data_IF_730379103679
#
_entry.id   IF_730379103679
#
_cell.length_a   1.000
_cell.length_b   1.000
_cell.length_c   1.000
_cell.angle_alpha   90.00
_cell.angle_beta   90.00
_cell.angle_gamma   90.00
#
_symmetry.space_group_name_H-M   'P 1'
#
loop_
_entity.id
_entity.type
_entity.pdbx_description
1 polymer ?
#
# COMPACT_ATOMS: atom_id res chain seq x y z
N UNK A 1 -10.09 8.85 18.48
CA UNK A 1 -9.72 8.10 18.01
C UNK A 1 -10.77 6.72 17.68
N UNK A 2 -10.35 6.07 16.59
CA UNK A 2 -11.56 4.74 15.95
C UNK A 2 -10.79 3.91 16.10
N UNK A 3 -11.55 2.42 16.54
CA UNK A 3 -10.80 1.33 16.89
C UNK A 3 -11.31 0.17 16.38
N UNK A 4 -10.75 -0.32 15.73
CA UNK A 4 -11.48 -1.89 15.53
C UNK A 4 -10.80 -3.13 16.01
N UNK A 5 -11.84 -4.05 16.77
CA UNK A 5 -11.49 -5.13 17.45
C UNK A 5 -11.41 -6.42 16.75
N UNK A 6 -11.00 -7.61 16.78
CA UNK A 6 -11.35 -8.65 15.87
C UNK A 6 -12.36 -9.69 16.64
N UNK A 7 -12.67 -10.42 15.95
CA UNK A 7 -13.99 -10.92 16.31
C UNK A 7 -13.52 -11.71 17.55
N UNK A 8 -12.26 -12.51 17.98
CA UNK A 8 -11.89 -12.77 19.26
C UNK A 8 -11.63 -12.53 20.24
N UNK A 9 -11.52 -10.86 20.56
CA UNK A 9 -11.34 -10.25 21.55
C UNK A 9 -12.69 -9.99 22.66
N UNK A 10 -12.77 -10.58 23.83
CA UNK A 10 -14.19 -10.90 24.48
C UNK A 10 -14.55 -9.25 25.00
N UNK A 11 -15.48 -9.26 24.84
CA UNK A 11 -16.20 -7.83 25.38
C UNK A 11 -15.77 -6.69 26.61
N UNK A 12 -16.02 -6.94 27.80
CA UNK A 12 -15.12 -6.77 28.82
C UNK A 12 -13.57 -6.23 28.46
N UNK A 13 -12.66 -6.88 27.73
CA UNK A 13 -11.10 -6.31 27.63
C UNK A 13 -11.61 -5.15 26.79
N UNK A 14 -12.60 -5.12 25.05
CA UNK A 14 -12.74 -4.57 24.48
C UNK A 14 -13.05 -2.93 24.98
N UNK A 15 -14.30 -3.28 26.23
CA UNK A 15 -14.32 -2.30 26.76
C UNK A 15 -13.39 -1.49 28.09
N UNK A 16 -12.38 -2.40 28.61
CA UNK A 16 -11.40 -1.70 29.01
C UNK A 16 -10.77 -0.92 28.84
N UNK A 17 -10.37 -1.37 27.46
CA UNK A 17 -9.56 -0.90 26.06
C UNK A 17 -10.09 0.62 26.24
N UNK A 18 -11.50 0.45 25.58
CA UNK A 18 -12.10 1.90 25.38
C UNK A 18 -12.00 2.78 26.05
N UNK A 19 -12.19 2.63 27.62
CA UNK A 19 -12.23 3.58 28.78
C UNK A 19 -11.01 3.91 29.20
N UNK A 20 -9.92 3.53 28.98
CA UNK A 20 -8.29 4.21 29.18
C UNK A 20 -8.15 4.68 28.02
N UNK A 21 -7.96 4.44 26.80
CA UNK A 21 -7.78 5.06 25.16
C UNK A 21 -8.65 6.14 25.08
N UNK A 22 -10.31 6.15 25.62
CA UNK A 22 -11.07 7.49 24.98
C UNK A 22 -11.12 6.67 23.42
N UNK A 23 -11.31 5.53 22.87
CA UNK A 23 -11.40 5.05 21.79
C UNK A 23 -13.00 4.68 20.94
N UNK A 24 -13.28 5.41 19.72
CA UNK A 24 -14.30 4.86 19.42
C UNK A 24 -14.29 3.07 18.91
N UNK A 25 -15.10 2.58 19.11
CA UNK A 25 -15.31 1.32 18.87
C UNK A 25 -16.47 1.47 17.25
N UNK A 26 -14.92 0.74 16.12
CA UNK A 26 -16.23 0.94 14.81
C UNK A 26 -16.04 -0.43 14.32
N UNK A 27 -16.98 -0.90 13.49
CA UNK A 27 -17.12 -2.06 12.72
C UNK A 27 -16.05 -2.08 11.50
N UNK A 28 -16.17 -0.83 10.56
CA UNK A 28 -15.14 -0.74 9.71
C UNK A 28 -13.70 0.79 10.01
N UNK A 29 -13.04 0.24 9.23
CA UNK A 29 -11.64 1.58 9.76
C UNK A 29 -12.03 3.08 8.41
N UNK A 30 -12.30 2.44 7.50
CA UNK A 30 -12.73 3.03 6.14
C UNK A 30 -11.94 3.18 5.39
N UNK A 31 -11.23 4.57 4.94
CA UNK A 31 -10.54 4.80 4.08
C UNK A 31 -9.95 5.65 4.62
N UNK A 32 -8.00 5.51 4.27
CA UNK A 32 -6.93 6.34 5.04
C UNK A 32 -6.33 6.65 3.52
N UNK A 33 -6.18 7.23 3.12
CA UNK A 33 -5.41 8.01 1.79
C UNK A 33 -6.12 7.73 0.20
N UNK A 34 -7.44 7.14 0.39
CA UNK A 34 -8.22 6.88 -0.84
C UNK A 34 -7.36 4.84 -0.72
N UNK A 35 -7.27 4.45 0.27
CA UNK A 35 -7.16 2.67 0.41
C UNK A 35 -7.95 2.07 1.73
N UNK A 36 -9.01 1.73 1.08
CA UNK A 36 -9.71 0.71 2.21
C UNK A 36 -9.02 0.55 3.03
N UNK A 37 -9.34 0.54 4.63
CA UNK A 37 -8.36 -0.38 5.76
C UNK A 37 -9.09 -1.81 5.86
N UNK A 38 -7.82 -2.49 5.41
CA UNK A 38 -8.25 -3.69 5.65
C UNK A 38 -8.16 -4.66 6.81
N UNK A 39 -9.43 -4.78 7.60
CA UNK A 39 -9.61 -5.48 8.78
C UNK A 39 -10.09 -6.64 9.09
N UNK A 40 -10.55 -7.06 7.14
CA UNK A 40 -11.54 -8.61 7.12
C UNK A 40 -10.37 -9.28 6.17
N UNK A 41 -10.74 -10.30 6.03
CA UNK A 41 -9.83 -11.32 4.69
C UNK A 41 -10.08 -10.82 3.62
N UNK A 42 -9.01 -10.28 2.61
CA UNK A 42 -9.09 -9.69 1.35
C UNK A 42 -9.77 -11.17 0.15
N UNK A 43 -10.62 -10.37 -0.39
CA UNK A 43 -11.09 -11.18 -0.93
C UNK A 43 -10.92 -10.29 -2.56
N UNK A 44 -11.23 -11.30 -4.08
CA UNK A 44 -11.06 -10.51 -5.19
C UNK A 44 -11.88 -9.06 -5.14
N UNK A 45 -13.11 -8.82 -4.16
CA UNK A 45 -13.96 -7.98 -4.88
C UNK A 45 -13.37 -6.42 -3.42
N UNK A 46 -12.40 -6.99 -2.91
CA UNK A 46 -11.93 -5.95 -1.77
C UNK A 46 -11.00 -5.14 -2.79
N UNK A 47 -10.60 -5.60 -3.84
CA UNK A 47 -9.35 -4.68 -5.32
C UNK A 47 -10.14 -4.31 -6.12
N UNK A 48 -11.73 -4.45 -6.13
CA UNK A 48 -12.22 -4.12 -7.36
C UNK A 48 -12.29 -2.36 -7.78
N UNK A 49 -12.07 -1.62 -6.20
CA UNK A 49 -11.84 -0.13 -6.75
C UNK A 49 -10.57 0.12 -7.48
N UNK A 50 -9.34 -0.58 -6.96
CA UNK A 50 -8.03 -0.77 -8.04
C UNK A 50 -8.65 -0.98 -9.47
N UNK A 51 -8.86 -2.25 -9.39
CA UNK A 51 -9.32 -2.79 -11.19
C UNK A 51 -10.21 -1.45 -11.57
N UNK A 52 -11.28 -0.79 -11.40
CA UNK A 52 -12.25 0.28 -12.08
C UNK A 52 -11.36 1.36 -11.63
N UNK A 53 -10.62 1.86 -10.88
CA UNK A 53 -9.28 2.77 -11.37
C UNK A 53 -8.56 2.86 -12.18
N UNK A 54 -8.07 1.73 -12.56
CA UNK A 54 -7.13 1.33 -14.01
C UNK A 54 -7.96 1.31 -15.02
N UNK A 55 -9.30 0.41 -15.12
CA UNK A 55 -9.94 0.27 -16.35
C UNK A 55 -10.23 2.01 -16.69
N UNK A 56 -10.13 3.19 -15.88
CA UNK A 56 -10.93 4.51 -15.70
C UNK A 56 -10.05 4.83 -16.90
N UNK A 57 -8.86 4.59 -16.17
CA UNK A 57 -7.49 5.67 -16.88
C UNK A 57 -7.22 5.02 -18.16
N UNK A 58 -7.56 3.45 -18.16
CA UNK A 58 -7.30 3.02 -19.86
C UNK A 58 -8.06 3.27 -20.86
N UNK A 59 -9.79 3.55 -20.41
CA UNK A 59 -10.78 4.53 -21.15
C UNK A 59 -10.71 5.46 -21.56
N UNK A 60 -9.94 6.40 -20.55
CA UNK A 60 -9.29 7.57 -20.71
C UNK A 60 -7.86 8.17 -21.55
N UNK A 61 -7.11 6.78 -22.17
CA UNK A 61 -6.17 7.12 -22.63
C UNK A 61 -6.38 7.35 -24.05
N UNK A 62 -5.82 8.65 -24.91
CA UNK A 62 -5.92 8.77 -25.64
C UNK A 62 -4.93 8.27 -26.80
N UNK A 63 -5.61 7.04 -27.79
CA UNK A 63 -4.62 6.36 -29.09
C UNK A 63 -3.71 7.20 -29.17
N UNK A 64 -3.33 8.53 -29.45
CA UNK A 64 -2.87 9.60 -30.71
C UNK A 64 -1.74 9.69 -29.85
N UNK A 65 -1.40 9.50 -28.74
CA UNK A 65 -0.40 9.67 -27.96
C UNK A 65 0.41 8.59 -27.72
N UNK A 66 0.11 7.18 -28.10
CA UNK A 66 0.49 5.96 -28.41
C UNK A 66 1.52 6.24 -29.69
N UNK A 67 2.80 5.56 -29.22
CA UNK A 67 3.52 5.27 -30.20
C UNK A 67 2.94 4.85 -31.49
N UNK A 68 4.01 4.88 -32.93
CA UNK A 68 3.50 4.60 -34.09
C UNK A 68 3.11 2.69 -34.06
N UNK A 69 3.70 1.91 -33.46
CA UNK A 69 3.19 0.71 -33.09
C UNK A 69 1.69 0.64 -32.08
N UNK A 70 1.89 1.43 -31.43
CA UNK A 70 0.00 0.95 -30.91
C UNK A 70 -0.99 1.48 -31.78
N UNK A 71 -0.70 2.87 -32.04
CA UNK A 71 -1.45 3.58 -33.02
C UNK A 71 -1.97 2.57 -34.49
N UNK A 72 -1.31 1.83 -34.80
CA UNK A 72 -2.11 0.92 -35.67
C UNK A 72 -2.92 0.06 -35.23
N UNK A 73 -2.80 -0.35 -33.82
CA UNK A 73 -3.83 -1.42 -33.37
C UNK A 73 -5.38 -0.89 -32.95
N UNK A 74 -5.28 0.74 -32.77
CA UNK A 74 -6.47 1.23 -32.45
C UNK A 74 -7.30 1.85 -33.70
N UNK A 75 -6.81 2.17 -35.02
CA UNK A 75 -7.07 3.04 -36.08
C UNK A 75 -7.78 1.27 -36.66
N UNK A 76 -9.16 1.47 -37.07
CA UNK A 76 -9.56 0.72 -38.06
C UNK A 76 -10.06 -0.86 -37.65
N UNK A 77 -9.78 -1.71 -36.39
CA UNK A 77 -10.57 -2.78 -35.93
C UNK A 77 -10.59 -2.94 -34.82
N UNK A 78 -11.65 -3.16 -33.37
CA UNK A 78 -11.97 -3.20 -32.14
C UNK A 78 -10.63 -4.30 -32.04
N UNK A 79 -9.26 -3.93 -32.09
CA UNK A 79 -8.48 -5.04 -32.00
C UNK A 79 -7.52 -4.45 -30.59
N UNK A 80 -7.37 -5.52 -29.28
CA UNK A 80 -6.60 -4.55 -28.04
C UNK A 80 -4.98 -4.85 -28.68
N UNK A 81 -4.41 -3.57 -28.84
CA UNK A 81 -3.31 -3.01 -28.53
C UNK A 81 -2.52 -3.53 -27.11
N UNK A 82 -1.93 -4.59 -27.91
CA UNK A 82 -0.71 -4.88 -26.80
C UNK A 82 -0.07 -3.72 -26.55
N UNK A 83 0.36 -3.68 -25.22
CA UNK A 83 1.45 -1.96 -24.92
C UNK A 83 2.32 -2.54 -24.10
N UNK A 84 3.41 -2.45 -24.38
CA UNK A 84 4.22 -2.99 -23.31
C UNK A 84 4.26 -1.99 -21.53
N UNK A 85 4.63 -2.65 -20.64
CA UNK A 85 4.86 -2.08 -19.53
C UNK A 85 5.56 -0.91 -19.02
N UNK A 86 6.94 -0.96 -20.00
CA UNK A 86 7.99 0.29 -20.30
C UNK A 86 7.39 1.54 -20.62
N UNK A 87 6.37 1.43 -21.68
CA UNK A 87 5.48 2.69 -22.34
C UNK A 87 4.08 2.57 -21.47
N UNK A 88 3.67 2.22 -20.74
CA UNK A 88 2.77 2.09 -19.81
C UNK A 88 3.05 3.26 -18.14
N UNK A 89 4.22 2.93 -17.92
CA UNK A 89 5.15 2.98 -16.71
C UNK A 89 5.49 4.77 -17.28
N UNK A 90 5.42 5.36 -18.88
CA UNK A 90 6.16 6.96 -19.15
C UNK A 90 4.89 8.07 -18.54
N UNK A 91 4.97 9.04 -17.98
CA UNK A 91 4.14 10.11 -17.88
C UNK A 91 3.21 10.11 -19.02
N UNK A 92 2.25 11.01 -18.39
CA UNK A 92 1.63 11.38 -19.35
C UNK A 92 1.92 11.83 -20.80
N UNK A 93 2.77 13.04 -20.25
CA UNK A 93 3.11 13.97 -21.57
C UNK A 93 4.18 13.42 -22.70
N UNK A 94 4.40 11.60 -22.21
CA UNK A 94 5.45 10.43 -23.20
C UNK A 94 4.30 9.63 -23.66
N UNK A 95 3.27 10.12 -23.44
CA UNK A 95 1.89 8.91 -23.51
C UNK A 95 1.57 7.74 -22.92
N UNK A 96 2.70 7.77 -22.12
CA UNK A 96 2.12 6.62 -21.20
C UNK A 96 0.85 7.12 -20.23
N UNK A 97 0.84 5.77 -18.87
CA UNK A 97 -0.43 6.22 -18.30
C UNK A 97 0.57 6.75 -16.89
N UNK A 98 1.15 6.81 -16.62
CA UNK A 98 1.82 7.55 -15.32
C UNK A 98 1.80 6.60 -13.91
N UNK A 99 1.92 5.22 -14.87
CA UNK A 99 1.84 4.07 -13.59
C UNK A 99 3.35 4.49 -13.22
N UNK A 100 4.13 3.97 -12.10
CA UNK A 100 5.15 3.75 -11.34
C UNK A 100 5.24 2.48 -11.90
N UNK A 101 6.90 2.28 -11.98
CA UNK A 101 7.23 0.68 -11.22
C UNK A 101 6.55 0.35 -10.08
N UNK A 102 5.96 -0.27 -9.79
CA UNK A 102 5.51 -0.99 -8.09
C UNK A 102 6.51 -1.39 -7.34
N UNK A 103 7.28 -2.37 -8.19
CA UNK A 103 8.66 -2.49 -7.37
C UNK A 103 9.49 -1.37 -6.56
N UNK A 104 9.79 -0.21 -7.48
CA UNK A 104 10.33 0.53 -7.21
C UNK A 104 9.51 1.80 -6.03
N UNK A 105 7.96 1.86 -6.43
CA UNK A 105 7.48 2.26 -5.30
C UNK A 105 7.34 1.84 -4.22
N UNK A 106 7.91 0.67 -3.87
CA UNK A 106 7.43 -0.26 -2.64
C UNK A 106 8.52 -0.40 -2.31
N UNK A 107 10.06 -0.51 -2.85
CA UNK A 107 11.23 0.05 -2.17
C UNK A 107 11.05 1.21 -1.64
N UNK A 108 10.85 2.38 -2.24
CA UNK A 108 11.03 3.73 -1.87
C UNK A 108 9.79 3.86 -0.48
N UNK A 109 8.63 2.92 -0.10
CA UNK A 109 7.75 3.01 1.11
C UNK A 109 8.81 2.23 2.02
N UNK A 110 9.16 0.84 1.95
CA UNK A 110 9.71 0.57 2.81
C UNK A 110 11.00 1.14 3.51
N UNK A 111 12.08 1.62 2.42
CA UNK A 111 12.91 2.88 2.95
C UNK A 111 12.47 3.65 3.57
N UNK A 112 10.81 4.79 3.63
CA UNK A 112 10.45 5.10 4.28
C UNK A 112 9.67 5.05 5.26
N UNK A 113 9.37 3.91 5.59
CA UNK A 113 9.40 3.47 6.58
C UNK A 113 10.47 3.01 7.79
N UNK A 114 11.32 2.29 7.28
CA UNK A 114 12.95 1.90 7.97
C UNK A 114 13.27 3.58 7.98
N UNK A 115 13.64 4.33 7.66
CA UNK A 115 13.68 6.20 8.22
C UNK A 115 13.27 5.96 8.83
N UNK A 116 11.55 6.45 8.92
CA UNK A 116 10.95 6.96 9.94
C UNK A 116 11.18 5.60 11.07
N UNK A 117 11.04 4.57 11.20
CA UNK A 117 11.61 3.43 12.51
C UNK A 117 13.04 4.11 13.36
N UNK A 118 13.72 4.60 12.62
CA UNK A 118 15.17 5.47 13.30
C UNK A 118 14.82 7.21 13.75
N UNK A 119 14.24 7.83 12.50
CA UNK A 119 14.22 9.02 13.06
C UNK A 119 13.19 9.56 13.98
N UNK A 120 12.20 9.10 13.68
CA UNK A 120 10.82 9.41 14.48
C UNK A 120 10.42 9.01 16.05
N UNK A 121 11.32 8.39 16.85
CA UNK A 121 11.86 7.44 17.82
C UNK A 121 10.48 8.31 19.02
N UNK A 122 9.43 9.40 18.51
CA UNK A 122 8.87 9.99 19.65
C UNK A 122 7.30 9.58 19.09
N UNK A 123 7.16 9.23 18.33
CA UNK A 123 5.64 8.62 17.60
C UNK A 123 5.64 7.46 18.38
N UNK A 124 3.93 7.19 18.78
CA UNK A 124 3.79 5.70 19.19
C UNK A 124 3.62 4.58 18.14
N UNK A 125 3.48 4.46 17.18
CA UNK A 125 3.54 3.50 16.30
C UNK A 125 5.14 3.31 16.10
N UNK A 126 5.85 4.12 16.11
CA UNK A 126 7.81 3.10 16.40
C UNK A 126 7.64 3.30 17.40
N UNK A 127 7.49 4.26 18.47
CA UNK A 127 7.58 3.21 19.73
C UNK A 127 7.31 2.16 20.28
N UNK A 128 6.13 1.84 19.93
CA UNK A 128 5.44 0.11 19.98
C UNK A 128 6.28 -0.68 19.15
N UNK A 129 6.57 -0.63 17.38
CA UNK A 129 7.78 -1.11 17.20
C UNK A 129 8.68 -1.38 17.02
N UNK A 130 9.38 -0.43 17.96
CA UNK A 130 10.81 -0.57 18.70
C UNK A 130 10.90 -1.15 19.96
N UNK A 131 10.07 -0.96 21.12
CA UNK A 131 9.65 -2.06 22.24
C UNK A 131 9.46 -3.56 21.74
N UNK A 132 8.34 -3.75 20.64
CA UNK A 132 8.08 -5.17 20.27
C UNK A 132 9.56 -5.95 19.62
N UNK A 133 9.94 -4.79 18.57
CA UNK A 133 11.05 -5.64 18.28
C UNK A 133 12.70 -5.47 18.51
N UNK A 134 12.47 -4.57 19.49
CA UNK A 134 14.23 -4.46 19.96
C UNK A 134 15.52 -3.55 19.49
N UNK A 135 14.14 -2.95 18.44
CA UNK A 135 15.21 -1.55 17.57
C UNK A 135 15.38 -0.63 18.85
N UNK A 136 16.65 -0.56 19.01
CA UNK A 136 17.68 0.61 19.38
C UNK A 136 18.26 2.03 18.11
N UNK A 137 18.59 3.21 18.49
CA UNK A 137 19.37 4.15 17.88
C UNK A 137 20.25 3.83 16.55
N UNK A 138 20.51 2.65 17.08
CA UNK A 138 21.68 1.97 16.09
C UNK A 138 20.77 0.91 15.59
N UNK A 139 20.62 1.15 13.92
CA UNK A 139 19.76 -0.14 13.32
C UNK A 139 20.76 -1.45 13.73
N UNK A 140 20.51 -2.30 14.47
CA UNK A 140 21.36 -3.40 15.35
C UNK A 140 21.04 -4.22 14.34
N UNK A 141 22.26 -5.44 14.21
CA UNK A 141 22.20 -7.23 13.78
C UNK A 141 20.88 -8.03 13.84
N UNK A 142 20.39 -7.95 14.95
CA UNK A 142 19.08 -7.96 15.41
C UNK A 142 18.21 -7.95 14.61
N UNK A 143 17.90 -6.87 13.34
CA UNK A 143 16.58 -7.12 12.63
C UNK A 143 16.70 -8.14 12.19
N UNK A 144 18.17 -9.24 11.58
CA UNK A 144 18.30 -10.58 10.88
C UNK A 144 17.56 -11.88 11.28
N UNK A 145 17.52 -11.69 12.51
CA UNK A 145 17.04 -12.66 13.31
C UNK A 145 15.44 -13.42 13.24
N UNK A 146 15.41 -14.11 11.56
CA UNK A 146 14.19 -14.96 11.07
C UNK A 146 13.14 -15.07 11.57
N UNK A 147 12.23 -14.26 12.61
CA UNK A 147 11.01 -14.99 13.32
C UNK A 147 9.95 -13.60 12.76
N UNK A 148 10.12 -12.67 12.39
CA UNK A 148 9.43 -11.52 11.87
C UNK A 148 8.16 -10.93 11.08
N UNK A 149 7.26 -10.55 10.89
CA UNK A 149 6.32 -9.96 10.14
C UNK A 149 6.64 -10.07 9.01
N UNK A 150 5.80 -10.11 7.97
CA UNK A 150 6.29 -10.15 6.20
C UNK A 150 6.77 -8.76 5.98
N UNK A 151 5.90 -7.53 6.53
CA UNK A 151 6.65 -6.07 6.24
C UNK A 151 8.04 -6.21 7.04
N UNK A 152 8.35 -6.67 8.15
CA UNK A 152 9.80 -6.46 8.76
C UNK A 152 10.79 -6.50 8.30
N UNK A 153 10.51 -7.88 7.62
CA UNK A 153 11.42 -9.02 6.47
C UNK A 153 11.22 -8.14 5.18
N UNK A 154 10.67 -7.05 4.72
CA UNK A 154 10.81 -6.62 3.38
C UNK A 154 11.39 -4.83 3.64
N UNK A 155 11.28 -4.95 4.98
CA UNK A 155 12.29 -3.35 5.52
C UNK A 155 13.44 -3.88 5.61
N UNK A 156 13.61 -5.37 6.11
CA UNK A 156 15.29 -5.58 6.43
C UNK A 156 16.04 -5.85 5.30
N UNK A 157 15.15 -5.79 4.40
CA UNK A 157 15.89 -6.45 2.84
C UNK A 157 15.65 -5.10 1.60
N UNK A 158 15.15 -3.81 1.95
CA UNK A 158 15.24 -2.89 1.20
C UNK A 158 16.09 -2.22 1.25
#
# INVERSE_FOLDING_TARGET
>A
MNVFFSLKVNVPLRNKINDILDFQEVNDLGHYLGVTLLHKRVTKSTLDFLVERVRSRLSSWDAKKLSVVGRGAVEGKRKMALVGWDDIYQPNIHGGLGFHHLEDQNKAFMLKIGYNLITKSEVLWVQVLRAKYGVCENMSDSIMRSSYSYIWRAVAKA
#
